data_IF_554344284451
#
_entry.id   IF_554344284451
#
_cell.length_a   1.000
_cell.length_b   1.000
_cell.length_c   1.000
_cell.angle_alpha   90.00
_cell.angle_beta   90.00
_cell.angle_gamma   90.00
#
_symmetry.space_group_name_H-M   'P 1'
#
loop_
_entity.id
_entity.type
_entity.pdbx_description
1 polymer ?
#
# COMPACT_ATOMS: atom_id res chain seq x y z
N UNK A 1 39.40 -32.88 -16.96
CA UNK A 1 38.42 -32.46 -15.91
C UNK A 1 37.13 -32.12 -16.38
N UNK A 2 36.24 -33.14 -16.24
CA UNK A 2 35.28 -33.11 -16.75
C UNK A 2 34.02 -32.44 -15.91
N UNK A 3 33.50 -31.33 -16.38
CA UNK A 3 32.55 -31.04 -15.31
C UNK A 3 31.36 -31.76 -15.51
N UNK A 4 30.74 -31.95 -13.92
CA UNK A 4 29.54 -32.44 -13.64
C UNK A 4 28.72 -31.27 -14.05
N UNK A 5 27.75 -32.20 -14.79
CA UNK A 5 26.89 -31.46 -15.64
C UNK A 5 25.91 -32.33 -14.17
N UNK A 6 24.77 -30.91 -13.15
CA UNK A 6 24.19 -31.04 -12.65
C UNK A 6 23.04 -31.82 -13.22
N UNK A 7 21.99 -33.15 -13.09
CA UNK A 7 21.10 -33.23 -13.62
C UNK A 7 19.60 -32.60 -13.54
N UNK A 8 19.39 -31.79 -13.97
CA UNK A 8 18.00 -31.20 -13.71
C UNK A 8 16.78 -32.39 -13.75
N UNK A 9 16.54 -32.80 -12.68
CA UNK A 9 15.32 -33.17 -12.33
C UNK A 9 13.94 -32.65 -13.09
N UNK A 10 13.93 -32.29 -13.26
CA UNK A 10 12.57 -30.98 -13.49
C UNK A 10 12.35 -30.80 -14.94
N UNK A 11 13.84 -30.59 -15.41
CA UNK A 11 14.14 -30.69 -17.34
C UNK A 11 13.72 -32.06 -17.33
N UNK A 12 14.13 -32.94 -17.45
CA UNK A 12 13.87 -34.09 -17.45
C UNK A 12 12.31 -34.58 -17.01
N UNK A 13 11.61 -34.34 -16.02
CA UNK A 13 10.18 -34.75 -16.18
C UNK A 13 9.17 -33.81 -17.13
N UNK A 14 9.50 -32.51 -17.56
CA UNK A 14 8.87 -31.76 -18.21
C UNK A 14 9.29 -32.25 -20.20
N UNK A 15 10.82 -32.82 -20.48
CA UNK A 15 10.72 -33.28 -21.72
C UNK A 15 10.12 -34.70 -21.62
N UNK A 16 10.18 -35.70 -20.97
CA UNK A 16 9.01 -36.88 -20.98
C UNK A 16 7.61 -35.95 -21.06
N UNK A 17 6.86 -35.53 -20.40
CA UNK A 17 5.74 -34.64 -20.57
C UNK A 17 5.20 -34.32 -22.14
N UNK A 18 6.37 -33.61 -22.79
CA UNK A 18 6.35 -33.15 -23.71
C UNK A 18 6.29 -34.12 -25.04
N UNK A 19 7.26 -35.42 -24.66
CA UNK A 19 7.49 -36.17 -25.33
C UNK A 19 5.93 -37.31 -25.97
N UNK A 20 5.48 -37.59 -24.59
CA UNK A 20 4.39 -38.87 -24.28
C UNK A 20 3.46 -38.36 -24.10
N UNK A 21 3.12 -37.19 -23.42
CA UNK A 21 2.15 -36.74 -23.27
C UNK A 21 1.32 -36.66 -21.44
N UNK A 22 2.33 -37.89 -21.19
CA UNK A 22 2.17 -37.99 -19.20
C UNK A 22 3.69 -38.36 -18.85
N UNK A 23 3.77 -38.08 -17.69
CA UNK A 23 4.73 -38.91 -17.63
C UNK A 23 4.82 -39.92 -15.90
N UNK A 24 5.36 -40.92 -15.93
CA UNK A 24 5.25 -41.33 -14.49
C UNK A 24 6.76 -41.74 -13.68
N UNK A 25 6.51 -41.66 -12.55
CA UNK A 25 7.69 -41.75 -11.46
C UNK A 25 9.20 -42.89 -11.78
N UNK A 26 7.94 -44.35 -12.65
CA UNK A 26 9.27 -44.91 -13.19
C UNK A 26 10.44 -44.27 -14.13
N UNK A 27 9.73 -43.64 -15.47
CA UNK A 27 10.19 -43.27 -16.07
C UNK A 27 11.47 -42.28 -16.16
N UNK A 28 11.64 -41.25 -15.04
CA UNK A 28 12.28 -40.77 -14.56
C UNK A 28 13.39 -42.01 -13.67
N UNK A 29 12.89 -42.71 -12.90
CA UNK A 29 13.93 -43.72 -11.88
C UNK A 29 14.92 -43.87 -12.99
N UNK A 30 14.03 -44.32 -13.78
CA UNK A 30 14.97 -45.12 -15.60
C UNK A 30 16.23 -44.57 -15.54
N UNK A 31 16.11 -42.97 -16.06
CA UNK A 31 16.95 -42.21 -16.92
C UNK A 31 17.54 -42.04 -15.91
N UNK A 32 17.55 -41.34 -14.68
CA UNK A 32 18.33 -40.43 -13.54
C UNK A 32 19.12 -41.27 -12.67
N UNK A 33 18.78 -42.60 -12.09
CA UNK A 33 19.39 -43.35 -11.25
C UNK A 33 18.31 -42.69 -9.29
N UNK A 34 17.99 -41.27 -9.68
CA UNK A 34 17.74 -40.42 -8.07
C UNK A 34 16.81 -41.79 -7.42
N UNK A 35 16.47 -41.86 -5.91
CA UNK A 35 15.34 -42.38 -5.40
C UNK A 35 14.30 -41.93 -5.72
N UNK A 36 13.07 -42.89 -5.62
CA UNK A 36 11.78 -42.69 -5.63
C UNK A 36 11.27 -41.46 -4.97
N UNK A 37 11.41 -40.98 -3.68
CA UNK A 37 11.40 -40.30 -2.63
C UNK A 37 11.28 -38.78 -3.11
N UNK A 38 13.08 -38.65 -3.78
CA UNK A 38 13.55 -37.42 -4.22
C UNK A 38 12.69 -36.97 -5.89
N UNK A 39 12.57 -37.89 -6.78
CA UNK A 39 11.60 -37.60 -7.29
C UNK A 39 10.01 -37.01 -6.94
N UNK A 40 9.60 -37.60 -6.17
CA UNK A 40 8.04 -37.36 -5.49
C UNK A 40 8.19 -36.42 -5.38
N UNK A 41 9.40 -35.73 -4.87
CA UNK A 41 9.36 -34.06 -4.29
C UNK A 41 8.98 -33.00 -5.47
N UNK A 42 9.31 -33.53 -6.61
CA UNK A 42 9.46 -32.60 -7.87
C UNK A 42 8.37 -32.93 -8.49
N UNK A 43 7.50 -33.91 -8.32
CA UNK A 43 6.15 -34.25 -8.82
C UNK A 43 5.63 -33.58 -7.98
N UNK A 44 5.93 -33.51 -7.06
CA UNK A 44 4.38 -32.46 -5.66
C UNK A 44 4.78 -31.14 -6.02
N UNK A 45 6.47 -30.84 -6.29
CA UNK A 45 6.02 -29.55 -6.47
C UNK A 45 5.62 -29.32 -8.15
N UNK A 46 5.96 -29.71 -9.16
CA UNK A 46 5.30 -29.54 -10.14
C UNK A 46 3.77 -29.96 -10.04
N UNK A 47 3.14 -30.44 -9.11
CA UNK A 47 1.68 -30.83 -9.28
C UNK A 47 1.15 -29.60 -7.85
N UNK A 48 1.97 -28.82 -7.10
CA UNK A 48 1.58 -27.61 -6.28
C UNK A 48 1.84 -26.73 -7.15
N UNK A 49 2.41 -26.51 -8.25
CA UNK A 49 3.03 -25.54 -8.96
C UNK A 49 1.77 -25.32 -9.90
N UNK A 50 0.99 -26.34 -10.16
CA UNK A 50 -0.33 -26.35 -11.31
C UNK A 50 0.36 -26.81 -12.54
N UNK A 51 1.51 -27.14 -12.81
CA UNK A 51 1.98 -28.02 -14.41
C UNK A 51 1.50 -28.98 -14.42
N UNK A 52 1.08 -29.81 -13.46
CA UNK A 52 1.00 -31.27 -13.64
C UNK A 52 -0.32 -32.02 -13.19
N UNK A 53 -1.21 -32.60 -13.31
CA UNK A 53 -2.13 -33.40 -12.67
C UNK A 53 -1.89 -35.03 -12.29
N UNK A 54 -2.12 -35.00 -11.42
CA UNK A 54 -2.16 -36.95 -11.06
C UNK A 54 -3.39 -37.42 -11.33
N UNK A 55 -3.18 -38.74 -11.81
CA UNK A 55 -4.42 -39.62 -12.62
C UNK A 55 -3.73 -40.91 -12.11
N UNK A 56 -4.57 -41.48 -11.67
CA UNK A 56 -4.88 -42.35 -11.02
C UNK A 56 -4.07 -42.95 -9.38
N UNK A 57 -3.46 -44.21 -8.87
CA UNK A 57 -2.83 -44.68 -7.62
C UNK A 57 -2.02 -45.44 -7.73
N UNK A 58 -0.93 -45.33 -6.95
CA UNK A 58 -0.08 -46.54 -7.37
C UNK A 58 0.92 -46.74 -8.25
N UNK A 59 1.00 -47.93 -8.75
CA UNK A 59 1.34 -48.29 -9.82
C UNK A 59 1.20 -47.48 -11.23
N UNK A 60 -0.36 -47.74 -11.40
CA UNK A 60 -1.34 -46.88 -12.22
C UNK A 60 -0.99 -45.20 -12.54
N UNK A 61 -0.47 -44.88 -11.43
CA UNK A 61 -0.36 -43.18 -11.35
C UNK A 61 0.51 -42.57 -12.91
N UNK A 62 -0.35 -41.64 -13.37
CA UNK A 62 0.65 -41.21 -14.24
C UNK A 62 -0.04 -39.43 -13.82
N UNK A 63 1.33 -38.64 -14.17
CA UNK A 63 1.39 -37.33 -14.22
C UNK A 63 1.41 -36.91 -15.87
N UNK A 64 0.20 -35.76 -15.76
CA UNK A 64 -0.58 -34.73 -17.00
C UNK A 64 0.32 -33.66 -17.19
N UNK A 65 0.40 -33.22 -18.41
CA UNK A 65 0.35 -31.63 -18.36
C UNK A 65 -0.79 -31.12 -17.99
N UNK A 66 -0.67 -30.07 -17.49
CA UNK A 66 -2.00 -29.11 -17.24
C UNK A 66 -2.03 -28.11 -18.11
N UNK A 67 -2.84 -27.65 -19.20
CA UNK A 67 -2.51 -26.77 -20.30
C UNK A 67 -2.49 -25.28 -19.44
N UNK A 68 -2.01 -24.67 -20.22
CA UNK A 68 -1.79 -22.85 -19.42
C UNK A 68 -3.24 -22.49 -19.87
N UNK A 69 -4.04 -23.20 -20.80
CA UNK A 69 -5.35 -22.60 -20.52
C UNK A 69 -5.57 -23.27 -19.41
N UNK A 70 -6.05 -24.08 -19.27
CA UNK A 70 -6.59 -24.97 -17.97
C UNK A 70 -6.06 -24.74 -16.77
N UNK A 71 -4.83 -24.50 -16.18
CA UNK A 71 -4.91 -23.17 -14.93
C UNK A 71 -5.22 -21.85 -15.00
N UNK A 72 -5.18 -21.49 -16.46
CA UNK A 72 -5.43 -19.70 -16.54
C UNK A 72 -7.37 -20.16 -16.23
N UNK A 73 -8.08 -21.14 -16.37
CA UNK A 73 -9.22 -21.23 -16.40
C UNK A 73 -9.41 -21.32 -14.89
N UNK A 74 -8.78 -21.98 -14.34
CA UNK A 74 -8.88 -22.60 -13.08
C UNK A 74 -8.27 -20.86 -12.13
N UNK A 75 -7.38 -20.25 -12.32
CA UNK A 75 -6.94 -19.43 -11.53
C UNK A 75 -7.80 -18.62 -11.99
N UNK A 76 -8.48 -17.73 -13.41
CA UNK A 76 -9.53 -17.03 -13.34
C UNK A 76 -10.66 -17.19 -12.44
N UNK A 77 -10.97 -18.25 -12.07
CA UNK A 77 -12.53 -18.02 -11.23
C UNK A 77 -11.79 -18.05 -9.71
N UNK A 78 -10.74 -17.62 -9.00
CA UNK A 78 -10.32 -17.31 -7.83
C UNK A 78 -10.34 -15.86 -7.73
N UNK A 79 -11.30 -15.16 -7.63
CA UNK A 79 -11.36 -13.66 -7.70
C UNK A 79 -11.41 -12.93 -5.68
N UNK A 80 -10.88 -13.97 -4.97
CA UNK A 80 -11.01 -13.80 -3.65
C UNK A 80 -9.67 -14.95 -3.02
N UNK A 81 -9.00 -13.90 -2.22
CA UNK A 81 -7.67 -14.50 -1.40
C UNK A 81 -7.88 -13.68 0.10
N UNK A 82 -7.99 -14.70 0.81
CA UNK A 82 -7.68 -14.59 2.21
C UNK A 82 -6.60 -15.26 3.05
N UNK A 83 -5.57 -14.77 3.69
CA UNK A 83 -4.81 -15.52 4.11
C UNK A 83 -4.34 -14.75 5.65
N UNK A 84 -4.03 -15.58 6.75
CA UNK A 84 -3.48 -15.30 7.77
C UNK A 84 -1.73 -15.87 8.10
N UNK A 85 -0.75 -14.32 7.86
CA UNK A 85 0.38 -14.75 7.62
C UNK A 85 1.04 -14.58 9.20
N UNK A 86 1.96 -14.94 9.52
CA UNK A 86 2.99 -15.14 10.66
C UNK A 86 3.95 -13.71 10.51
N UNK A 87 3.84 -13.28 11.43
CA UNK A 87 4.86 -12.30 11.62
C UNK A 87 6.33 -12.26 11.74
N UNK A 88 6.92 -13.49 10.80
CA UNK A 88 8.28 -14.05 10.94
C UNK A 88 8.76 -14.29 10.04
N UNK A 89 10.08 -13.47 9.80
CA UNK A 89 10.57 -13.52 8.46
C UNK A 89 9.49 -13.39 7.36
N UNK A 90 8.96 -12.59 7.33
CA UNK A 90 7.70 -12.43 6.30
C UNK A 90 8.28 -11.15 5.17
N UNK A 91 7.78 -11.17 3.81
CA UNK A 91 8.81 -10.44 2.27
C UNK A 91 7.35 -10.29 1.82
N UNK A 92 6.80 -8.89 1.78
CA UNK A 92 5.25 -8.39 0.89
C UNK A 92 5.84 -9.12 -0.28
N UNK A 93 6.74 -8.64 -1.13
CA UNK A 93 6.63 -8.77 -2.19
C UNK A 93 6.61 -10.35 -2.49
N UNK A 94 7.08 -11.39 -1.44
CA UNK A 94 7.05 -12.82 -1.87
C UNK A 94 5.27 -13.55 -1.59
N UNK A 95 5.01 -12.62 -0.80
CA UNK A 95 3.43 -12.88 -0.24
C UNK A 95 2.78 -12.20 -1.56
N UNK A 96 3.17 -11.30 -2.26
CA UNK A 96 2.36 -10.57 -3.57
C UNK A 96 2.46 -11.48 -4.61
N UNK A 97 3.70 -11.84 -5.20
CA UNK A 97 4.03 -13.02 -5.81
C UNK A 97 3.09 -14.16 -6.07
N UNK A 98 3.41 -14.72 -4.65
CA UNK A 98 2.46 -15.88 -4.51
C UNK A 98 0.54 -15.50 -4.76
N UNK A 99 0.15 -14.73 -4.36
CA UNK A 99 -0.94 -14.24 -4.54
C UNK A 99 -1.05 -13.91 -6.49
N UNK A 100 -0.42 -13.71 -7.01
CA UNK A 100 -0.32 -13.72 -8.51
C UNK A 100 -0.69 -14.36 -9.84
N UNK A 101 0.52 -15.60 -8.92
CA UNK A 101 0.58 -17.05 -8.72
C UNK A 101 -0.54 -17.99 -8.76
N UNK A 102 -1.01 -17.80 -7.60
CA UNK A 102 -2.22 -18.62 -7.20
C UNK A 102 -3.45 -18.52 -7.51
N UNK A 103 -3.79 -16.72 -7.69
CA UNK A 103 -5.37 -16.29 -8.13
C UNK A 103 -5.81 -15.94 -9.35
N UNK A 104 -6.78 -15.11 -9.90
CA UNK A 104 -6.93 -14.27 -11.01
C UNK A 104 -7.02 -12.73 -10.50
N UNK A 105 -7.05 -12.32 -9.85
CA UNK A 105 -6.86 -11.12 -9.29
C UNK A 105 -6.26 -10.36 -9.92
N UNK A 106 -5.12 -10.66 -10.44
CA UNK A 106 -4.33 -10.02 -11.86
C UNK A 106 -4.70 -9.87 -12.89
N UNK A 107 -5.95 -10.57 -13.54
CA UNK A 107 -6.68 -10.95 -15.15
C UNK A 107 -6.82 -9.34 -15.34
N UNK A 108 -6.53 -9.79 -16.42
CA UNK A 108 -7.49 -8.33 -17.42
C UNK A 108 -7.27 -7.26 -16.74
N UNK A 109 -6.10 -6.38 -15.89
CA UNK A 109 -5.82 -5.18 -15.12
C UNK A 109 -5.15 -4.91 -16.69
N UNK A 110 -5.56 -3.48 -16.31
CA UNK A 110 -4.72 -2.78 -17.26
C UNK A 110 -3.49 -2.39 -16.65
N UNK A 111 -1.91 -2.42 -17.19
CA UNK A 111 -1.05 -2.05 -16.38
C UNK A 111 -0.55 -0.82 -15.56
N UNK A 112 -0.94 0.19 -15.89
CA UNK A 112 -1.33 1.16 -14.47
C UNK A 112 -1.47 0.58 -13.25
N UNK A 113 -2.72 -0.05 -13.70
CA UNK A 113 -3.41 -0.82 -12.20
C UNK A 113 -2.65 -1.74 -11.90
N UNK A 114 -1.79 -2.73 -12.58
CA UNK A 114 -1.33 -3.36 -11.91
C UNK A 114 -0.17 -3.04 -10.88
N UNK A 115 1.17 -1.90 -11.29
CA UNK A 115 1.73 -1.18 -10.89
C UNK A 115 1.30 -0.39 -10.13
N UNK A 116 0.05 0.24 -9.58
CA UNK A 116 -0.68 0.74 -8.97
C UNK A 116 -0.79 -0.41 -7.44
N UNK A 117 -1.00 -1.56 -7.72
CA UNK A 117 -1.48 -2.85 -6.96
C UNK A 117 -0.16 -2.87 -6.45
N UNK A 118 0.34 -3.40 -7.42
CA UNK A 118 2.00 -3.75 -6.63
C UNK A 118 2.65 -2.98 -5.58
N UNK A 119 2.55 -1.39 -5.80
CA UNK A 119 3.57 -0.75 -5.24
C UNK A 119 2.30 -0.79 -3.81
N UNK A 120 1.19 -0.62 -3.96
CA UNK A 120 0.46 0.14 -2.61
C UNK A 120 0.24 -1.27 -1.64
N UNK A 121 -0.06 -2.22 -2.64
CA UNK A 121 -0.26 -3.38 -1.41
C UNK A 121 1.23 -3.60 -1.00
N UNK A 122 2.46 -3.73 -1.54
CA UNK A 122 3.70 -4.41 -0.79
C UNK A 122 4.03 -2.90 0.30
N UNK A 123 3.75 -1.78 -0.05
CA UNK A 123 3.96 -0.85 0.65
C UNK A 123 2.39 -0.74 2.34
N UNK A 124 1.80 -1.27 2.17
CA UNK A 124 0.71 -1.21 2.94
C UNK A 124 0.84 -2.86 4.05
N UNK A 125 1.08 -3.99 3.54
CA UNK A 125 1.91 -4.97 4.28
C UNK A 125 3.21 -4.91 4.45
N UNK A 126 3.97 -3.98 4.36
CA UNK A 126 5.25 -3.93 4.70
C UNK A 126 5.36 -3.01 5.86
N UNK A 127 4.54 -1.71 5.66
CA UNK A 127 4.25 -1.09 7.27
C UNK A 127 3.38 -2.14 8.58
N UNK A 128 2.45 -3.12 8.20
CA UNK A 128 2.55 -3.96 9.03
C UNK A 128 3.08 -4.85 9.33
N UNK A 129 4.35 -5.30 8.78
CA UNK A 129 5.44 -6.05 8.79
C UNK A 129 6.31 -5.52 9.76
N UNK A 130 6.69 -4.42 9.85
CA UNK A 130 7.73 -3.66 10.53
C UNK A 130 7.23 -2.72 11.72
N UNK A 131 6.03 -2.22 11.91
CA UNK A 131 5.74 -1.43 12.77
C UNK A 131 4.42 -1.70 13.43
N UNK A 132 3.53 -2.82 13.22
CA UNK A 132 2.51 -3.46 13.86
C UNK A 132 2.93 -4.12 15.35
N UNK A 133 4.16 -4.38 15.61
CA UNK A 133 4.58 -5.57 16.47
C UNK A 133 3.19 -7.00 16.81
N UNK A 134 2.63 -6.77 15.60
CA UNK A 134 1.69 -8.20 15.64
C UNK A 134 2.03 -9.24 15.53
N UNK A 135 1.71 -10.92 16.25
CA UNK A 135 2.22 -12.04 15.83
C UNK A 135 1.67 -12.39 14.31
N UNK A 136 0.76 -11.98 13.92
CA UNK A 136 -0.17 -12.23 12.82
C UNK A 136 -0.70 -11.12 12.06
N UNK A 137 -0.88 -11.13 10.67
CA UNK A 137 -1.12 -9.94 9.52
C UNK A 137 -2.32 -10.95 8.55
N UNK A 138 -3.48 -10.25 8.95
CA UNK A 138 -4.34 -10.81 8.19
C UNK A 138 -4.82 -9.90 6.84
N UNK A 139 -4.90 -10.66 5.27
CA UNK A 139 -5.14 -10.09 4.02
C UNK A 139 -5.75 -10.80 3.40
N UNK A 140 -6.73 -9.90 2.68
CA UNK A 140 -7.74 -9.92 1.60
C UNK A 140 -7.13 -8.93 0.55
N UNK A 141 -7.73 -9.78 -1.08
CA UNK A 141 -7.60 -9.36 -2.03
C UNK A 141 -8.87 -9.92 -2.46
N UNK A 142 -10.02 -8.91 -3.51
CA UNK A 142 -10.96 -9.25 -4.16
C UNK A 142 -10.95 -8.72 -4.91
N UNK A 143 -11.14 -9.47 -6.21
CA UNK A 143 -11.49 -8.64 -7.81
C UNK A 143 -12.90 -8.56 -8.63
N UNK A 144 -13.74 -7.39 -7.99
CA UNK A 144 -14.97 -7.67 -8.59
C UNK A 144 -15.25 -6.81 -10.30
N UNK A 145 -16.39 -6.81 -10.35
CA UNK A 145 -16.67 -6.87 -11.65
C UNK A 145 -16.13 -4.96 -12.03
N UNK A 146 -16.00 -4.18 -10.87
CA UNK A 146 -15.99 -2.68 -11.33
C UNK A 146 -14.39 -2.42 -10.68
N UNK A 147 -14.38 -2.88 -9.98
CA UNK A 147 -12.67 -2.41 -8.89
C UNK A 147 -12.14 -4.05 -8.16
N UNK A 148 -10.99 -3.42 -8.11
CA UNK A 148 -9.91 -3.79 -7.33
C UNK A 148 -9.80 -3.64 -5.76
N UNK A 149 -9.87 -4.57 -4.58
CA UNK A 149 -10.20 -4.21 -3.15
C UNK A 149 -8.64 -5.21 -2.36
N UNK A 150 -8.38 -4.70 -2.06
CA UNK A 150 -7.75 -5.03 -0.48
C UNK A 150 -7.59 -4.23 0.91
N UNK A 151 -7.44 -5.84 1.60
CA UNK A 151 -7.48 -4.85 2.78
C UNK A 151 -5.49 -6.05 3.75
N UNK A 152 -5.29 -4.93 4.59
CA UNK A 152 -4.50 -5.33 5.26
C UNK A 152 -4.88 -5.26 7.03
N UNK A 153 -4.66 -6.15 7.69
CA UNK A 153 -5.38 -5.94 9.25
C UNK A 153 -4.25 -6.73 9.97
N UNK A 154 -3.65 -6.21 10.75
CA UNK A 154 -2.96 -6.38 12.32
C UNK A 154 -3.60 -5.91 13.44
N UNK A 155 -3.26 -6.65 14.71
CA UNK A 155 -3.78 -6.69 16.15
C UNK A 155 -2.51 -6.13 16.74
N UNK A 156 -1.98 -5.44 16.09
CA UNK A 156 -0.67 -5.03 16.66
C UNK A 156 -0.69 -3.27 17.47
N UNK A 157 -0.01 -2.65 17.99
CA UNK A 157 0.11 -1.46 18.71
C UNK A 157 -0.76 -0.40 17.95
N UNK A 158 -0.95 -0.58 16.77
CA UNK A 158 -1.59 0.58 15.93
C UNK A 158 -1.11 1.40 15.32
N UNK A 159 -1.18 2.11 14.12
CA UNK A 159 -0.47 3.29 13.52
C UNK A 159 -0.78 4.67 14.63
N UNK A 160 -2.04 4.73 14.78
CA UNK A 160 -2.50 6.24 15.44
C UNK A 160 -1.43 6.40 16.92
N UNK A 161 -1.17 5.11 17.54
CA UNK A 161 -0.61 5.02 18.80
C UNK A 161 1.04 4.80 18.76
N UNK A 162 1.32 4.01 17.85
CA UNK A 162 2.75 4.24 17.72
C UNK A 162 2.98 5.69 17.33
N UNK A 163 2.50 6.46 16.38
CA UNK A 163 3.01 7.64 15.76
C UNK A 163 2.88 8.48 17.21
N UNK A 164 1.26 8.45 18.34
CA UNK A 164 1.43 9.32 19.16
C UNK A 164 2.74 8.84 20.56
N UNK A 165 3.13 7.40 20.43
CA UNK A 165 3.92 7.34 21.46
C UNK A 165 5.54 7.59 20.83
N UNK A 166 5.41 7.56 18.95
CA UNK A 166 7.22 7.92 18.77
C UNK A 166 6.59 9.54 18.97
N UNK A 167 5.78 10.43 18.28
CA UNK A 167 6.37 12.26 17.98
C UNK A 167 5.51 12.72 19.79
N UNK A 168 5.19 11.98 20.69
CA UNK A 168 4.57 12.46 22.42
C UNK A 168 3.78 13.41 21.73
N UNK A 169 2.88 13.01 21.08
CA UNK A 169 1.35 13.76 20.43
C UNK A 169 0.67 13.19 21.95
N UNK A 170 -0.17 14.56 21.40
CA UNK A 170 -1.85 14.36 22.56
C UNK A 170 -2.41 13.26 22.62
N UNK A 171 -2.99 13.13 20.88
CA UNK A 171 -4.37 12.23 20.64
C UNK A 171 -4.21 11.78 19.51
N UNK A 172 -5.31 11.40 19.20
CA UNK A 172 -5.17 10.27 17.72
C UNK A 172 -5.43 11.36 16.77
N UNK A 173 -6.23 12.62 17.09
CA UNK A 173 -6.25 13.77 15.73
C UNK A 173 -5.30 14.52 15.65
N UNK A 174 -4.16 14.77 16.38
CA UNK A 174 -2.89 14.84 16.68
C UNK A 174 -1.86 13.67 15.37
N UNK A 175 -1.96 12.59 15.76
CA UNK A 175 -1.43 11.60 14.94
C UNK A 175 -2.04 11.34 13.61
N UNK A 176 -3.36 11.63 13.68
CA UNK A 176 -3.99 11.26 12.48
C UNK A 176 -3.50 12.84 11.41
N UNK A 177 -3.30 14.20 11.95
CA UNK A 177 -2.80 15.42 11.41
C UNK A 177 -1.42 15.53 11.30
N UNK A 178 -0.44 14.58 12.07
CA UNK A 178 0.72 14.27 11.96
C UNK A 178 0.68 13.26 10.14
N UNK A 179 0.14 12.22 10.21
CA UNK A 179 0.28 11.14 8.95
C UNK A 179 -0.07 12.36 7.63
N UNK A 180 -1.25 12.39 7.54
CA UNK A 180 -1.87 13.17 6.32
C UNK A 180 -0.97 14.16 5.80
N UNK A 181 0.24 14.95 6.21
CA UNK A 181 1.18 15.65 5.86
C UNK A 181 1.98 14.70 5.14
N UNK A 182 2.47 13.60 5.63
CA UNK A 182 3.41 12.74 4.41
C UNK A 182 4.80 13.18 5.28
N UNK A 183 5.88 12.60 4.84
CA UNK A 183 7.23 12.63 5.18
C UNK A 183 7.21 12.09 6.84
N UNK A 184 6.43 11.03 7.46
CA UNK A 184 6.09 10.98 8.91
C UNK A 184 6.19 9.02 8.26
N UNK A 185 7.97 9.64 8.84
CA UNK A 185 8.39 8.15 9.30
C UNK A 185 8.94 8.80 10.73
N UNK A 186 8.57 6.59 11.12
CA UNK A 186 8.91 6.58 13.02
C UNK A 186 9.83 6.27 13.02
N UNK A 187 10.46 5.59 11.75
CA UNK A 187 12.26 5.12 11.42
C UNK A 187 12.87 5.66 10.72
N UNK A 188 13.48 7.02 10.32
CA UNK A 188 14.07 7.81 9.96
C UNK A 188 15.43 7.56 8.48
N UNK A 189 15.63 6.34 8.93
CA UNK A 189 16.65 5.88 8.61
C UNK A 189 16.68 4.51 7.69
N UNK A 190 15.68 4.14 8.05
CA UNK A 190 14.97 2.57 7.10
C UNK A 190 13.74 3.72 6.35
N UNK A 191 13.20 4.13 6.41
CA UNK A 191 12.00 4.89 5.73
C UNK A 191 11.77 6.24 5.61
N UNK A 192 11.57 6.45 4.46
CA UNK A 192 10.94 7.68 4.21
C UNK A 192 9.67 8.46 4.66
N UNK A 193 8.58 8.00 4.95
CA UNK A 193 7.60 8.16 5.47
C UNK A 193 6.30 8.34 4.65
N UNK A 194 6.58 7.97 3.03
CA UNK A 194 6.00 8.46 1.73
C UNK A 194 4.75 7.71 1.70
N UNK A 195 4.75 6.42 2.03
CA UNK A 195 4.86 5.52 1.39
C UNK A 195 2.50 5.61 1.82
N UNK A 196 2.65 5.45 2.99
CA UNK A 196 0.73 6.04 3.34
C UNK A 196 0.62 7.45 2.47
N UNK A 197 1.40 7.95 2.41
CA UNK A 197 1.25 9.25 1.72
C UNK A 197 0.75 9.35 0.13
N UNK A 198 1.30 8.60 -0.26
CA UNK A 198 1.61 8.75 -2.04
C UNK A 198 0.13 7.12 -1.98
N UNK A 199 0.38 6.49 -1.11
CA UNK A 199 -0.96 5.34 -1.52
C UNK A 199 -2.24 6.15 -1.16
N UNK A 200 -2.45 7.04 -0.02
CA UNK A 200 -3.42 7.85 -0.20
C UNK A 200 -4.17 8.69 -1.51
N UNK A 201 -2.97 9.20 -2.46
CA UNK A 201 -3.40 9.80 -3.40
C UNK A 201 -3.49 8.70 -4.74
N UNK A 202 -3.09 7.94 -4.31
CA UNK A 202 -3.17 6.63 -5.90
C UNK A 202 -4.71 6.20 -5.90
N UNK A 203 -5.14 5.72 -4.15
CA UNK A 203 -5.99 5.16 -4.90
C UNK A 203 -7.65 5.76 -5.20
N UNK A 204 -8.55 4.78 -5.38
CA UNK A 204 -9.81 5.68 -5.50
C UNK A 204 -10.38 6.29 -4.08
N UNK A 205 -9.72 5.22 -3.38
CA UNK A 205 -10.67 5.30 -1.78
C UNK A 205 -9.73 4.04 -0.95
N UNK A 206 -9.08 5.03 0.13
CA UNK A 206 -8.33 4.52 1.07
C UNK A 206 -8.54 4.85 2.56
N UNK A 207 -8.91 3.61 3.35
CA UNK A 207 -9.28 3.86 4.79
C UNK A 207 -8.65 3.08 5.86
N UNK A 208 -7.95 4.24 6.38
CA UNK A 208 -7.14 3.60 7.84
C UNK A 208 -7.89 3.61 8.99
N UNK A 209 -8.17 2.61 9.70
CA UNK A 209 -8.91 1.87 11.12
C UNK A 209 -7.63 1.64 12.09
N UNK A 210 -7.86 2.77 13.24
CA UNK A 210 -6.48 2.39 14.32
C UNK A 210 -7.69 3.09 15.81
N UNK A 211 -7.10 2.64 16.66
CA UNK A 211 -7.75 3.12 17.94
C UNK A 211 -9.35 3.83 17.94
N UNK A 212 -9.77 4.37 18.20
CA UNK A 212 -11.44 5.41 17.81
C UNK A 212 -11.11 5.81 16.74
N UNK A 213 -10.76 5.90 15.66
CA UNK A 213 -10.51 6.70 14.94
C UNK A 213 -10.73 5.60 13.46
N UNK A 214 -11.64 6.43 12.31
CA UNK A 214 -11.26 6.02 10.96
C UNK A 214 -11.04 7.10 10.31
N UNK A 215 -10.09 7.16 9.37
CA UNK A 215 -9.08 8.35 8.39
C UNK A 215 -9.78 7.67 6.94
N UNK A 216 -10.25 8.31 6.08
CA UNK A 216 -10.88 8.05 4.94
C UNK A 216 -10.67 9.04 3.98
N UNK A 217 -9.58 8.65 3.42
CA UNK A 217 -9.33 9.43 1.53
C UNK A 217 -10.38 9.07 0.65
N UNK A 218 -10.84 10.15 0.15
CA UNK A 218 -12.13 9.68 -0.79
C UNK A 218 -11.73 10.33 -2.33
N UNK A 219 -10.76 10.50 -2.93
CA UNK A 219 -10.64 10.31 -4.09
C UNK A 219 -11.21 10.65 -5.11
N UNK A 220 -12.50 9.61 -5.72
CA UNK A 220 -13.59 10.10 -6.99
C UNK A 220 -14.54 11.54 -6.53
N UNK A 221 -14.35 11.75 -4.77
CA UNK A 221 -14.86 13.18 -4.69
C UNK A 221 -14.16 14.20 -3.93
N UNK A 222 -13.10 13.67 -4.05
CA UNK A 222 -11.76 14.69 -4.07
C UNK A 222 -11.54 14.96 -2.33
N UNK A 223 -11.97 14.53 -1.31
CA UNK A 223 -11.64 14.78 -0.24
C UNK A 223 -11.55 13.85 0.98
N UNK A 224 -11.10 14.12 1.97
CA UNK A 224 -10.54 13.51 3.27
C UNK A 224 -11.35 13.51 4.62
N UNK A 225 -11.96 12.48 5.25
CA UNK A 225 -12.72 12.66 6.20
C UNK A 225 -12.04 11.93 7.33
N UNK A 226 -12.38 11.83 8.79
CA UNK A 226 -12.10 11.82 10.26
C UNK A 226 -13.64 11.23 10.94
N UNK A 227 -13.61 9.73 10.66
CA UNK A 227 -15.04 9.90 11.74
C UNK A 227 -14.48 9.18 12.94
N UNK A 228 -15.29 8.82 14.13
CA UNK A 228 -15.44 8.39 15.42
C UNK A 228 -15.16 7.01 14.95
N UNK A 229 -15.24 5.89 15.87
CA UNK A 229 -15.58 4.79 15.21
C UNK A 229 -15.72 3.40 16.80
N UNK A 230 -15.79 2.77 16.82
CA UNK A 230 -16.00 1.53 18.22
C UNK A 230 -14.15 1.53 18.42
N UNK A 231 -13.76 1.66 19.48
CA UNK A 231 -12.59 1.19 19.14
C UNK A 231 -11.94 -0.03 18.76
N UNK A 232 -11.04 -0.03 18.02
CA UNK A 232 -10.67 -1.27 17.25
C UNK A 232 -8.49 -1.47 17.70
N UNK A 233 -8.71 -2.48 18.07
CA UNK A 233 -7.15 -3.19 18.04
C UNK A 233 -6.37 -3.35 17.12
N UNK A 234 -4.95 -2.49 16.73
CA UNK A 234 -4.15 -2.60 15.87
C UNK A 234 -4.39 -1.75 14.94
N UNK A 235 -4.37 -1.99 13.31
CA UNK A 235 -4.60 -1.06 12.45
C UNK A 235 -5.14 -1.93 11.03
N UNK A 236 -6.02 -1.46 10.57
CA UNK A 236 -7.08 -1.91 9.37
C UNK A 236 -6.88 -0.71 8.29
N UNK A 237 -6.39 -1.34 7.32
CA UNK A 237 -5.87 -0.87 6.25
C UNK A 237 -7.06 -1.23 5.18
N UNK A 238 -7.55 -0.48 4.01
CA UNK A 238 -8.17 -0.70 3.09
C UNK A 238 -8.25 -0.23 2.26
N UNK A 239 -7.97 -0.44 0.77
CA UNK A 239 -7.98 0.22 -0.37
C UNK A 239 -8.62 -0.22 -1.66
N UNK A 240 -9.01 0.39 -2.54
CA UNK A 240 -9.93 0.24 -3.38
C UNK A 240 -9.46 1.28 -4.60
N UNK A 241 -9.42 0.55 -5.99
CA UNK A 241 -9.15 1.35 -7.23
C UNK A 241 -9.85 0.38 -8.32
N UNK A 242 -10.52 1.14 -9.42
CA UNK A 242 -11.10 0.73 -10.36
C UNK A 242 -10.06 0.17 -11.15
N UNK A 243 -10.78 -0.86 -11.75
CA UNK A 243 -10.21 -1.76 -12.82
C UNK A 243 -9.90 -0.89 -14.37
N UNK A 244 -10.46 0.27 -14.31
CA UNK A 244 -10.41 1.30 -15.47
C UNK A 244 -10.06 2.19 -15.12
N UNK A 245 -9.30 2.86 -13.92
CA UNK A 245 -8.93 3.62 -13.47
C UNK A 245 -7.90 4.04 -14.06
N UNK A 246 -7.32 5.70 -14.59
CA UNK A 246 -6.53 6.29 -15.70
C UNK A 246 -5.50 6.79 -14.54
N UNK A 247 -5.30 6.57 -13.76
CA UNK A 247 -4.06 6.95 -12.40
C UNK A 247 -2.67 6.64 -12.64
N UNK A 248 -2.02 7.07 -12.44
CA UNK A 248 -0.42 6.34 -13.41
C UNK A 248 0.14 6.78 -11.85
N UNK A 249 1.27 6.09 -11.16
CA UNK A 249 1.51 5.98 -10.28
C UNK A 249 2.67 7.14 -10.31
N UNK A 250 3.59 7.25 -11.65
CA UNK A 250 4.56 7.80 -11.84
C UNK A 250 4.15 9.37 -11.72
N UNK A 251 2.29 9.78 -12.35
CA UNK A 251 1.91 11.27 -12.52
C UNK A 251 2.21 11.90 -11.52
N UNK A 252 1.79 10.78 -10.29
CA UNK A 252 1.48 11.14 -8.56
C UNK A 252 2.83 11.64 -8.24
N UNK A 253 3.90 10.69 -8.30
CA UNK A 253 5.09 10.97 -8.22
C UNK A 253 5.58 11.71 -8.18
N UNK A 254 5.71 12.29 -9.59
CA UNK A 254 6.06 13.72 -10.34
C UNK A 254 5.73 14.88 -9.91
N UNK A 255 4.14 14.52 -9.50
CA UNK A 255 3.58 15.92 -8.95
C UNK A 255 4.04 16.24 -7.66
N UNK A 256 4.72 15.63 -6.74
CA UNK A 256 5.07 15.67 -5.39
C UNK A 256 6.67 15.74 -5.06
N UNK A 257 7.32 15.29 -6.19
CA UNK A 257 8.57 15.20 -6.18
C UNK A 257 9.14 16.26 -7.11
N UNK A 258 8.38 16.78 -7.98
CA UNK A 258 9.20 17.47 -9.23
C UNK A 258 10.55 16.79 -9.78
N UNK A 259 11.42 17.88 -10.06
CA UNK A 259 12.64 17.23 -11.34
C UNK A 259 13.65 16.45 -9.90
N UNK A 260 13.71 17.20 -9.19
CA UNK A 260 14.99 16.11 -8.15
C UNK A 260 14.65 14.92 -7.50
N UNK A 261 13.40 14.08 -7.36
CA UNK A 261 12.91 12.91 -7.18
C UNK A 261 12.76 12.97 -6.11
N UNK A 262 13.22 13.85 -4.99
CA UNK A 262 13.04 13.97 -3.86
C UNK A 262 11.41 14.32 -3.54
N UNK A 263 10.59 14.13 -2.82
CA UNK A 263 9.40 14.37 -2.12
C UNK A 263 9.70 15.94 -1.09
N UNK A 264 9.61 17.02 -2.06
CA UNK A 264 9.50 18.14 -1.48
C UNK A 264 8.22 18.96 -1.53
N UNK A 265 7.37 18.55 -1.69
CA UNK A 265 6.02 19.24 -1.91
C UNK A 265 4.62 18.73 -0.70
N UNK A 266 3.99 19.12 -0.17
CA UNK A 266 3.09 18.41 0.38
C UNK A 266 1.67 19.35 0.60
N UNK A 267 0.41 18.73 0.56
CA UNK A 267 -0.69 19.65 0.65
C UNK A 267 -1.11 19.00 1.86
N UNK A 268 -1.58 20.07 2.37
CA UNK A 268 -2.66 20.17 4.37
C UNK A 268 -3.92 20.93 4.02
N UNK A 269 -4.53 19.88 4.12
CA UNK A 269 -5.94 20.13 4.32
C UNK A 269 -6.38 20.90 5.28
N UNK A 270 -6.63 22.51 5.50
CA UNK A 270 -7.14 23.23 6.48
C UNK A 270 -8.02 23.27 7.24
N UNK A 271 -9.31 22.31 6.67
CA UNK A 271 -10.33 22.10 7.63
C UNK A 271 -10.10 20.55 8.22
N UNK A 272 -9.18 19.90 8.20
CA UNK A 272 -8.96 19.16 9.50
C UNK A 272 -7.94 19.49 10.91
N UNK A 273 -8.03 20.54 10.75
CA UNK A 273 -7.34 21.40 12.17
C UNK A 273 -8.30 22.19 12.61
N UNK A 274 -9.54 22.52 12.31
CA UNK A 274 -10.61 23.17 12.87
C UNK A 274 -10.95 22.37 13.96
N UNK A 275 -11.25 23.23 15.52
CA UNK A 275 -11.86 22.66 16.22
C UNK A 275 -12.82 23.31 17.57
N UNK A 276 -14.27 23.16 16.84
CA UNK A 276 -15.28 23.84 18.14
C UNK A 276 -15.80 25.11 16.96
N UNK A 277 -14.71 26.14 16.91
CA UNK A 277 -14.74 27.62 16.79
C UNK A 277 -14.84 27.61 15.12
N UNK A 278 -15.79 28.76 14.80
CA UNK A 278 -16.20 29.31 13.39
C UNK A 278 -14.92 29.65 12.10
N UNK A 279 -13.96 29.83 13.31
CA UNK A 279 -12.55 30.56 12.68
C UNK A 279 -11.20 29.72 13.16
N UNK A 280 -10.25 29.75 12.48
CA UNK A 280 -8.71 29.50 12.81
C UNK A 280 -7.68 29.79 13.61
N UNK A 281 -7.89 29.51 14.76
CA UNK A 281 -6.76 30.32 15.58
C UNK A 281 -4.89 30.26 15.41
N UNK A 282 -3.94 31.10 15.86
CA UNK A 282 -2.99 31.11 15.78
C UNK A 282 -2.37 29.56 16.50
N UNK A 283 -2.93 28.76 17.51
CA UNK A 283 -2.09 27.40 18.21
C UNK A 283 -2.74 26.94 17.10
N UNK A 284 -3.65 26.82 16.21
CA UNK A 284 -3.88 25.90 15.31
C UNK A 284 -2.91 25.76 13.82
N UNK A 285 -3.11 27.38 13.47
CA UNK A 285 -1.59 27.22 12.10
C UNK A 285 -0.70 26.67 12.99
N UNK A 286 0.00 26.60 14.53
CA UNK A 286 1.40 26.43 14.72
C UNK A 286 1.23 24.83 14.52
N UNK A 287 0.30 24.06 15.18
CA UNK A 287 -0.79 22.61 14.65
C UNK A 287 -0.69 22.04 13.07
N UNK A 288 -0.85 23.22 12.27
CA UNK A 288 -0.63 23.10 11.11
C UNK A 288 0.98 22.86 10.18
N UNK A 289 1.57 23.66 10.76
CA UNK A 289 2.64 24.37 10.26
C UNK A 289 3.54 23.13 10.92
N UNK A 290 3.83 22.31 12.18
CA UNK A 290 4.47 21.69 12.96
C UNK A 290 5.02 20.74 11.86
N UNK A 291 6.43 20.25 11.65
CA UNK A 291 6.90 19.40 10.81
C UNK A 291 6.70 19.91 9.38
N UNK A 292 6.31 20.85 8.83
CA UNK A 292 6.19 20.91 7.26
C UNK A 292 7.65 21.47 7.30
N UNK A 293 8.65 21.64 8.17
CA UNK A 293 9.84 22.64 7.98
C UNK A 293 10.73 21.70 6.78
N UNK A 294 10.25 20.68 6.40
CA UNK A 294 11.38 19.40 6.12
C UNK A 294 10.48 19.38 4.27
N UNK A 295 9.97 20.72 4.35
CA UNK A 295 9.61 20.27 2.53
C UNK A 295 9.48 21.67 2.22
N UNK A 296 10.21 21.51 0.61
CA UNK A 296 10.05 22.72 -0.40
C UNK A 296 9.06 23.95 -0.49
N UNK A 297 7.94 22.79 -0.99
CA UNK A 297 6.57 23.29 -1.27
C UNK A 297 5.85 23.02 -0.43
N UNK A 298 4.74 24.23 0.60
CA UNK A 298 3.76 23.56 1.04
C UNK A 298 2.37 24.22 0.19
N UNK A 299 1.29 23.16 0.33
CA UNK A 299 -0.05 23.58 -0.21
C UNK A 299 -1.04 23.77 0.74
N UNK A 300 -1.68 24.93 0.95
CA UNK A 300 -2.51 24.88 1.98
C UNK A 300 -3.95 24.90 1.28
N UNK A 301 -4.61 24.29 1.51
CA UNK A 301 -6.58 23.79 0.84
C UNK A 301 -7.06 24.40 1.90
N UNK A 302 -7.86 25.53 1.58
CA UNK A 302 -8.71 26.04 2.24
C UNK A 302 -10.40 25.79 2.00
N UNK A 303 -10.34 24.54 0.93
CA UNK A 303 -11.57 23.93 0.54
C UNK A 303 -12.39 23.85 1.67
N UNK A 304 -13.15 23.91 1.86
CA UNK A 304 -15.01 23.75 2.97
C UNK A 304 -14.21 25.24 4.21
N UNK A 305 -13.23 26.20 4.10
CA UNK A 305 -13.40 26.74 5.11
C UNK A 305 -13.41 28.24 4.50
N UNK A 306 -14.70 29.08 5.46
CA UNK A 306 -14.72 30.34 5.30
C UNK A 306 -14.48 31.14 5.56
N UNK A 307 -13.74 30.85 7.10
CA UNK A 307 -12.83 32.12 7.99
C UNK A 307 -12.11 31.59 8.60
N UNK A 308 -11.24 32.65 8.65
CA UNK A 308 -9.73 32.28 9.21
C UNK A 308 -9.11 33.91 9.96
N UNK A 309 -9.04 33.21 11.34
CA UNK A 309 -8.63 34.44 12.31
C UNK A 309 -7.09 35.19 12.13
N UNK A 310 -7.11 36.13 12.00
CA UNK A 310 -6.22 37.31 12.27
C UNK A 310 -4.64 36.78 12.43
N UNK A 311 -4.66 36.16 13.53
CA UNK A 311 -3.86 35.70 14.31
C UNK A 311 -3.33 33.93 13.59
N UNK A 312 -3.93 33.31 12.88
CA UNK A 312 -3.74 32.30 12.30
C UNK A 312 -2.68 32.38 10.96
N UNK A 313 -3.46 33.72 9.74
CA UNK A 313 -3.11 34.21 8.85
C UNK A 313 -1.61 34.91 8.91
N UNK A 314 -1.56 35.34 10.32
CA UNK A 314 -0.25 36.17 10.90
C UNK A 314 0.80 35.37 10.99
N UNK A 315 0.84 34.24 11.68
CA UNK A 315 1.86 33.23 11.93
C UNK A 315 2.11 32.20 10.97
N UNK A 316 1.22 31.59 9.90
CA UNK A 316 1.48 31.36 8.89
C UNK A 316 2.41 32.04 7.56
N UNK A 317 1.41 33.54 7.20
CA UNK A 317 2.04 33.98 5.82
C UNK A 317 3.06 34.82 6.40
N UNK A 318 3.40 35.27 7.18
CA UNK A 318 4.87 36.53 7.66
C UNK A 318 5.47 35.46 9.41
N UNK A 319 4.93 35.34 10.36
CA UNK A 319 5.99 34.80 11.04
C UNK A 319 6.88 33.63 10.72
N UNK A 320 5.55 32.39 10.03
CA UNK A 320 6.80 31.11 10.47
C UNK A 320 7.09 30.98 8.71
N UNK A 321 6.54 32.31 7.35
CA UNK A 321 7.69 32.09 6.59
C UNK A 321 8.93 32.78 6.61
N UNK A 322 8.62 34.01 7.58
CA UNK A 322 10.06 34.57 7.47
C UNK A 322 11.04 34.01 7.82
N UNK A 323 10.93 32.77 9.22
CA UNK A 323 11.53 31.96 9.56
C UNK A 323 11.95 31.13 8.45
N UNK A 324 11.51 30.54 7.27
CA UNK A 324 11.64 29.68 6.57
C UNK A 324 11.68 30.12 5.75
N UNK A 325 12.46 31.11 5.36
CA UNK A 325 12.35 31.61 3.80
C UNK A 325 12.68 30.91 2.54
N UNK A 326 13.12 30.01 2.52
CA UNK A 326 13.27 28.60 1.71
C UNK A 326 12.48 27.65 1.15
N UNK A 327 11.82 27.84 1.72
CA UNK A 327 9.74 27.05 1.82
C UNK A 327 8.58 28.41 1.18
N UNK A 328 8.53 27.61 -0.05
CA UNK A 328 7.00 28.40 -0.70
C UNK A 328 6.01 27.93 0.13
N UNK A 329 4.77 28.68 0.50
CA UNK A 329 3.34 28.74 0.97
C UNK A 329 2.77 29.07 0.04
N UNK A 330 2.19 28.22 -0.25
CA UNK A 330 0.75 28.70 -1.67
C UNK A 330 -0.31 28.31 -1.02
N UNK A 331 -1.65 29.02 -1.18
CA UNK A 331 -2.97 28.98 -1.01
C UNK A 331 -3.71 28.20 -2.18
N UNK A 332 -4.51 27.26 -1.72
CA UNK A 332 -5.27 26.56 -2.95
C UNK A 332 -7.12 26.83 -2.06
N UNK A 333 -7.87 26.96 -3.17
CA UNK A 333 -9.07 26.40 -2.82
C UNK A 333 -9.64 28.06 -1.42
N UNK A 334 -9.23 29.33 -1.36
CA UNK A 334 -9.08 29.90 -0.81
C UNK A 334 -10.51 30.76 -1.09
N UNK A 335 -11.45 31.17 -0.92
CA UNK A 335 -12.66 32.49 -0.94
C UNK A 335 -11.75 33.76 -0.49
N UNK A 336 -12.77 34.79 -1.14
CA UNK A 336 -12.31 36.22 -0.85
C UNK A 336 -12.36 36.82 0.39
N UNK A 337 -12.74 35.86 1.19
CA UNK A 337 -12.73 36.32 3.15
C UNK A 337 -10.93 35.82 3.56
N UNK A 338 -10.78 34.50 2.87
CA UNK A 338 -9.26 33.67 3.40
C UNK A 338 -8.19 34.81 2.66
N UNK A 339 -8.60 35.28 0.97
CA UNK A 339 -7.31 35.74 0.30
C UNK A 339 -7.16 37.13 1.14
N UNK A 340 -8.40 37.92 1.34
CA UNK A 340 -8.31 39.12 1.96
C UNK A 340 -7.66 39.28 2.86
N UNK A 341 -7.83 38.24 3.98
CA UNK A 341 -6.68 38.29 5.27
C UNK A 341 -5.37 37.71 5.27
N UNK A 342 -5.10 36.97 4.17
CA UNK A 342 -3.69 36.58 3.66
C UNK A 342 -3.13 37.71 3.02
N UNK A 343 -3.71 38.71 2.26
CA UNK A 343 -2.83 39.59 1.56
C UNK A 343 -2.40 40.96 2.86
N UNK A 344 -3.78 41.02 3.69
CA UNK A 344 -3.75 42.03 4.59
C UNK A 344 -2.31 41.81 5.76
N UNK A 345 -2.26 40.42 5.86
CA UNK A 345 -0.84 40.32 7.21
C UNK A 345 0.07 40.00 6.35
N UNK A 346 0.52 40.07 4.54
CA UNK A 346 1.67 40.24 3.56
C UNK A 346 1.99 41.65 3.83
N UNK A 347 1.14 41.92 4.00
CA UNK A 347 1.83 43.83 4.03
C UNK A 347 1.52 44.84 4.98
N UNK A 348 1.63 43.49 6.53
CA UNK A 348 2.04 44.18 7.65
C UNK A 348 3.60 43.44 8.06
#
# INVERSE_FOLDING_TARGET
MAKNKTIDVRSIILKILKQKGYAQVSDIIETTSFSRAYINRFFKQLRDDGKVALIGKANKARYFPVGKSTLQKAKGKIHFVHRILQNQNLAEDQVLTEIKEKSGIYFHLFENVKHILDYTFTEMLNNAIEHSESARIWIWFKHTNGDIYFRVLDRGIGIYNNIILKKKLKNELEAIQDLIKGKQTTAPVEHSGEDIYFTSKVADCLIIKGSNKKLIFDNIIGDVFIEDIKTVKGTDVEFWISKQSKTKLNDIFQEYTGDTFEFGKTKVEIKLYKSGSGYISRSQARRVLSGLEKFKEIILDFKNVHSMGQGFADEVFRVWQRRNPQIKISEQNADENIRFMIKHVKEL
#
